data_IF_232321847030
#
_entry.id   IF_232321847030
#
_cell.length_a   1.000
_cell.length_b   1.000
_cell.length_c   1.000
_cell.angle_alpha   90.00
_cell.angle_beta   90.00
_cell.angle_gamma   90.00
#
_symmetry.space_group_name_H-M   'P 1'
#
loop_
_entity.id
_entity.type
_entity.pdbx_description
1 polymer ?
#
# COMPACT_ATOMS: atom_id res chain seq x y z
N UNK A 1 -3.14 -6.35 -3.20
CA UNK A 1 -2.39 -7.24 -4.45
C UNK A 1 -0.82 -7.52 -3.76
N UNK A 2 -0.13 -8.47 -3.51
CA UNK A 2 1.28 -8.50 -3.34
C UNK A 2 1.77 -7.35 -4.67
N UNK A 3 2.85 -6.84 -4.11
CA UNK A 3 3.42 -5.48 -5.42
C UNK A 3 5.32 -5.62 -4.57
N UNK A 4 5.98 -5.10 -5.46
CA UNK A 4 7.15 -4.45 -4.97
C UNK A 4 7.38 -3.79 -4.65
N UNK A 5 8.20 -3.31 -3.45
CA UNK A 5 9.05 -2.50 -2.85
C UNK A 5 10.67 -1.61 -3.16
N UNK A 6 10.45 0.00 -3.30
CA UNK A 6 11.85 0.17 -3.41
C UNK A 6 11.89 1.82 -2.33
N UNK A 7 12.83 1.80 -2.58
CA UNK A 7 12.95 2.82 -1.64
C UNK A 7 12.22 4.26 -1.59
N UNK A 8 11.67 4.02 -0.27
CA UNK A 8 10.59 5.62 -0.05
C UNK A 8 9.39 5.27 -0.72
N UNK A 9 8.96 3.86 -1.72
CA UNK A 9 7.48 3.62 -2.32
C UNK A 9 7.16 2.12 -2.02
N UNK A 10 6.47 2.31 -1.43
CA UNK A 10 5.43 1.04 -1.28
C UNK A 10 4.86 0.20 -2.27
N UNK A 11 4.81 0.55 -3.22
CA UNK A 11 3.93 -0.49 -4.41
C UNK A 11 4.87 0.52 -5.38
N UNK A 12 6.05 -0.14 -5.67
CA UNK A 12 7.44 0.24 -7.19
C UNK A 12 7.02 -0.25 -7.94
N UNK A 13 5.73 -0.51 -8.62
CA UNK A 13 5.36 -0.47 -9.92
C UNK A 13 4.91 -2.00 -10.59
N UNK A 14 5.43 -3.42 -10.05
CA UNK A 14 5.30 -4.58 -10.22
C UNK A 14 4.20 -5.11 -9.16
N UNK A 15 3.10 -6.05 -9.73
CA UNK A 15 2.03 -6.15 -9.00
C UNK A 15 2.16 -8.00 -8.94
N UNK A 16 2.15 -8.60 -7.86
CA UNK A 16 2.39 -10.33 -7.94
C UNK A 16 0.75 -10.71 -7.61
N UNK A 17 0.24 -10.96 -8.69
CA UNK A 17 -1.46 -11.84 -8.67
C UNK A 17 -1.63 -13.07 -7.45
N UNK A 18 -2.92 -12.73 -6.76
CA UNK A 18 -3.00 -13.57 -6.18
C UNK A 18 -4.01 -14.97 -6.65
N UNK A 19 -4.71 -14.39 -7.90
CA UNK A 19 -5.62 -15.41 -8.78
C UNK A 19 -4.74 -15.60 -10.22
N UNK A 20 -5.07 -16.38 -10.39
CA UNK A 20 -4.48 -16.84 -12.21
C UNK A 20 -5.26 -15.47 -13.16
N UNK A 21 -4.80 -15.57 -14.22
CA UNK A 21 -4.41 -14.43 -15.61
C UNK A 21 -4.17 -13.39 -15.13
N UNK A 22 -3.18 -12.99 -14.54
CA UNK A 22 -2.33 -12.08 -14.14
C UNK A 22 -1.07 -11.92 -15.39
N UNK A 23 -0.31 -10.65 -15.15
CA UNK A 23 0.78 -9.95 -15.64
C UNK A 23 1.66 -11.41 -16.23
N UNK A 24 2.48 -11.58 -17.17
CA UNK A 24 3.41 -12.80 -17.54
C UNK A 24 5.17 -11.44 -17.04
N UNK A 25 5.08 -10.74 -16.21
CA UNK A 25 6.20 -10.17 -15.87
C UNK A 25 6.42 -11.07 -14.65
N UNK A 26 8.62 -10.96 -14.88
CA UNK A 26 9.29 -11.63 -14.00
C UNK A 26 9.57 -10.93 -12.94
N UNK A 27 9.92 -11.60 -12.15
CA UNK A 27 10.79 -10.90 -10.72
C UNK A 27 12.19 -10.84 -10.88
N UNK A 28 12.64 -9.97 -10.74
CA UNK A 28 13.98 -9.74 -11.00
C UNK A 28 15.20 -9.53 -9.82
N UNK A 29 16.91 -9.68 -10.28
CA UNK A 29 17.84 -10.16 -9.50
C UNK A 29 17.78 -8.76 -8.72
N UNK A 30 17.34 -8.46 -7.01
CA UNK A 30 17.58 -7.36 -6.09
C UNK A 30 16.20 -6.67 -6.07
N UNK A 31 15.12 -7.33 -6.47
CA UNK A 31 13.61 -6.76 -6.27
C UNK A 31 13.42 -7.25 -4.84
N UNK A 32 12.55 -6.33 -4.41
CA UNK A 32 11.80 -6.38 -2.85
C UNK A 32 10.35 -6.38 -2.97
N UNK A 33 9.85 -7.42 -2.45
CA UNK A 33 8.66 -7.61 -2.45
C UNK A 33 7.68 -7.27 -1.16
N UNK A 34 6.61 -7.10 -0.89
CA UNK A 34 5.94 -7.46 -0.16
C UNK A 34 4.90 -8.41 -1.30
N UNK A 35 4.58 -10.12 0.04
CA UNK A 35 4.31 -10.89 -0.74
C UNK A 35 3.03 -11.49 0.30
N UNK A 36 1.60 -11.05 0.24
CA UNK A 36 0.50 -10.72 0.95
C UNK A 36 -0.62 -11.22 0.19
N UNK A 37 -1.40 -12.12 0.77
CA UNK A 37 -2.55 -12.65 0.43
C UNK A 37 -3.81 -12.53 1.15
N UNK A 38 -4.61 -12.22 0.47
CA UNK A 38 -6.23 -12.00 1.22
C UNK A 38 -7.05 -13.43 0.93
N UNK A 39 -7.36 -13.98 2.16
CA UNK A 39 -8.72 -15.13 1.86
C UNK A 39 -10.01 -14.21 2.26
N UNK A 40 -11.29 -14.45 1.83
CA UNK A 40 -12.65 -14.06 1.95
C UNK A 40 -13.46 -14.95 2.05
N UNK A 41 -14.56 -14.83 2.58
CA UNK A 41 -15.95 -15.74 2.73
C UNK A 41 -16.76 -14.62 2.18
N UNK A 42 -16.61 -13.95 1.73
CA UNK A 42 -17.61 -13.41 0.76
C UNK A 42 -16.99 -13.78 -0.71
N UNK A 43 -17.38 -12.84 -1.67
CA UNK A 43 -17.40 -12.14 -3.08
C UNK A 43 -15.63 -12.97 -3.52
N UNK A 44 -14.38 -12.36 -2.60
CA UNK A 44 -13.34 -12.27 -3.27
C UNK A 44 -13.24 -11.29 -4.09
N UNK A 45 -14.06 -10.09 -3.53
CA UNK A 45 -13.66 -8.87 -4.60
C UNK A 45 -14.40 -7.62 -3.88
N UNK A 46 -13.32 -6.69 -3.87
CA UNK A 46 -13.03 -5.60 -2.58
C UNK A 46 -13.84 -4.51 -3.57
N UNK A 47 -13.70 -3.24 -2.87
CA UNK A 47 -14.74 -2.00 -3.47
C UNK A 47 -14.01 -1.31 -1.90
N UNK A 48 -13.61 0.30 -2.49
CA UNK A 48 -14.05 1.36 -1.71
C UNK A 48 -15.33 1.53 -0.56
N UNK A 49 -15.11 1.68 0.57
CA UNK A 49 -16.32 2.03 1.38
C UNK A 49 -15.62 2.56 2.90
N UNK A 50 -16.27 2.94 3.94
CA UNK A 50 -15.79 3.87 4.82
C UNK A 50 -15.38 5.05 4.64
N UNK A 51 -14.74 5.89 5.74
CA UNK A 51 -14.62 6.83 5.91
C UNK A 51 -12.59 6.59 5.78
N UNK A 52 -11.76 7.65 4.06
CA UNK A 52 -11.07 7.56 3.90
C UNK A 52 -9.67 7.77 5.22
N UNK A 53 -8.81 7.24 5.67
CA UNK A 53 -7.96 7.34 6.94
C UNK A 53 -6.66 7.55 6.20
N UNK A 54 -6.23 6.57 5.19
CA UNK A 54 -4.96 7.06 4.53
C UNK A 54 -4.89 7.99 3.28
N UNK A 55 -3.52 8.22 2.99
CA UNK A 55 -3.27 9.11 2.27
C UNK A 55 -1.57 8.83 1.62
N UNK A 56 -1.48 9.38 0.35
CA UNK A 56 0.04 8.92 0.13
C UNK A 56 0.65 9.66 -1.33
N UNK A 57 1.57 10.59 -0.94
CA UNK A 57 2.42 11.56 -2.27
C UNK A 57 1.84 10.64 -3.32
N UNK A 58 1.44 10.86 -4.43
CA UNK A 58 1.74 10.35 -5.91
C UNK A 58 3.55 10.29 -5.99
N UNK A 59 3.86 9.11 -6.32
CA UNK A 59 5.61 8.95 -6.31
C UNK A 59 6.47 9.80 -7.49
N UNK A 60 5.32 10.17 -8.40
CA UNK A 60 5.85 11.08 -9.33
C UNK A 60 5.22 12.52 -9.74
N UNK A 61 4.12 12.54 -8.98
CA UNK A 61 4.26 14.50 -8.73
C UNK A 61 5.51 15.00 -8.07
N UNK A 62 6.04 16.00 -9.19
CA UNK A 62 7.20 16.58 -9.22
C UNK A 62 7.13 17.84 -8.00
N UNK A 63 5.87 18.26 -6.95
CA UNK A 63 5.81 19.15 -6.12
C UNK A 63 6.61 18.63 -4.73
N UNK A 64 6.39 19.08 -3.69
CA UNK A 64 7.93 18.88 -2.36
C UNK A 64 6.75 18.98 -1.38
N UNK A 65 5.76 18.55 -1.36
CA UNK A 65 4.59 19.31 -0.12
C UNK A 65 4.68 18.65 1.02
N UNK A 66 5.47 17.51 1.06
CA UNK A 66 5.01 16.71 2.32
C UNK A 66 6.21 15.99 3.31
N UNK A 67 7.01 17.56 3.90
CA UNK A 67 8.22 17.24 4.87
C UNK A 67 8.24 16.75 5.57
N UNK A 68 7.06 15.89 6.11
CA UNK A 68 7.08 15.08 7.55
C UNK A 68 7.08 13.80 7.14
N UNK A 69 6.91 13.19 5.65
CA UNK A 69 6.39 11.99 5.39
C UNK A 69 7.30 11.79 3.73
N UNK A 70 7.38 12.67 2.89
CA UNK A 70 7.84 12.39 1.53
C UNK A 70 6.91 11.61 0.67
N UNK A 71 7.34 10.41 0.14
CA UNK A 71 6.39 9.23 -0.18
C UNK A 71 5.41 8.67 0.13
N UNK A 72 6.07 8.35 1.58
CA UNK A 72 5.40 7.68 2.40
C UNK A 72 4.05 7.57 2.58
N UNK A 73 3.13 6.96 3.09
CA UNK A 73 1.89 7.10 3.45
C UNK A 73 2.02 7.34 4.69
N UNK A 74 0.75 7.90 4.88
CA UNK A 74 0.53 9.14 5.73
C UNK A 74 -1.22 8.72 6.64
N UNK A 75 -1.48 9.37 7.51
CA UNK A 75 -3.04 9.20 8.07
C UNK A 75 -3.36 10.28 8.83
N UNK A 76 -5.04 10.35 8.85
CA UNK A 76 -5.16 12.21 9.54
C UNK A 76 -4.87 12.29 10.63
N UNK A 77 -4.50 10.93 11.38
CA UNK A 77 -4.14 10.70 13.10
C UNK A 77 -2.51 11.39 12.96
N UNK A 78 -1.80 11.11 12.05
CA UNK A 78 -0.40 11.59 12.27
C UNK A 78 -0.47 13.35 11.92
N UNK A 79 -1.00 13.89 10.97
CA UNK A 79 -1.53 15.10 11.37
C UNK A 79 -1.63 15.88 12.26
N UNK A 80 -2.56 15.51 12.73
CA UNK A 80 -3.26 15.43 14.46
C UNK A 80 -2.23 15.37 15.09
N UNK A 81 -1.45 14.60 15.58
CA UNK A 81 0.12 15.06 16.29
C UNK A 81 0.84 15.43 15.91
N UNK A 82 1.25 16.13 14.76
CA UNK A 82 1.60 17.19 14.09
C UNK A 82 1.36 18.52 14.84
N UNK A 83 -0.08 18.52 15.57
CA UNK A 83 -0.50 20.06 15.72
C UNK A 83 -1.35 20.58 14.56
N UNK A 84 -1.91 20.01 13.48
CA UNK A 84 -2.06 20.40 12.29
C UNK A 84 -3.43 20.07 12.50
N UNK A 85 -4.30 21.66 12.10
CA UNK A 85 -5.66 21.10 12.37
C UNK A 85 -6.86 21.79 11.17
N UNK A 86 -7.88 21.91 10.91
CA UNK A 86 -8.39 22.36 10.14
C UNK A 86 -8.09 21.97 8.65
N UNK A 87 -7.56 20.26 8.47
CA UNK A 87 -6.43 20.39 7.40
C UNK A 87 -7.47 19.48 6.17
N UNK A 88 -8.54 19.37 6.49
CA UNK A 88 -9.52 18.37 5.55
C UNK A 88 -9.63 19.04 3.76
N UNK A 89 -9.78 20.37 4.26
CA UNK A 89 -9.83 20.92 2.71
C UNK A 89 -8.82 20.89 2.13
N UNK A 90 -7.76 21.46 2.66
CA UNK A 90 -6.40 21.29 1.97
C UNK A 90 -6.05 20.00 1.75
N UNK A 91 -6.41 18.74 2.30
CA UNK A 91 -6.07 17.39 1.85
C UNK A 91 -7.02 16.87 0.58
N UNK A 92 -8.42 17.47 1.13
CA UNK A 92 -8.98 17.23 -0.35
C UNK A 92 -8.37 18.13 -1.42
N UNK A 93 -8.34 19.07 -1.62
CA UNK A 93 -7.66 20.01 -2.73
C UNK A 93 -6.15 19.30 -3.21
N UNK A 94 -5.37 18.79 -2.54
CA UNK A 94 -4.26 18.15 -2.75
C UNK A 94 -4.75 16.41 -3.51
N UNK A 95 -5.79 16.32 -3.29
CA UNK A 95 -6.68 14.72 -3.96
C UNK A 95 -6.35 14.93 -4.68
N UNK A 96 -7.46 16.69 -5.23
CA UNK A 96 -8.50 16.12 -6.59
C UNK A 96 -6.74 16.77 -7.59
N UNK A 97 -5.95 17.76 -6.79
CA UNK A 97 -4.81 18.14 -8.02
C UNK A 97 -3.81 16.90 -7.98
N UNK A 98 -4.22 15.91 -7.79
CA UNK A 98 -3.07 14.13 -8.05
C UNK A 98 -2.24 14.53 -7.31
N UNK A 99 -1.70 15.16 -6.29
CA UNK A 99 -0.57 15.38 -5.68
C UNK A 99 -0.50 14.35 -4.28
N UNK A 100 -1.24 13.80 -3.60
CA UNK A 100 -1.70 13.63 -2.68
C UNK A 100 -3.22 12.23 -3.21
N UNK A 101 -2.65 10.82 -3.34
CA UNK A 101 -3.77 9.80 -3.51
C UNK A 101 -4.32 9.19 -2.47
N UNK A 102 -5.65 9.25 -2.04
CA UNK A 102 -6.40 8.54 -1.27
C UNK A 102 -6.34 7.06 -1.19
N UNK A 103 -6.51 6.52 -0.39
CA UNK A 103 -6.26 4.73 -0.19
C UNK A 103 -7.40 4.74 0.98
N UNK A 104 -8.89 4.80 0.88
CA UNK A 104 -9.80 4.07 1.18
C UNK A 104 -9.69 2.90 1.85
N UNK A 105 -10.30 2.30 2.90
CA UNK A 105 -10.69 0.89 3.13
C UNK A 105 -11.17 0.30 2.27
N UNK A 106 -10.95 -0.92 1.78
CA UNK A 106 -10.91 -2.10 1.00
C UNK A 106 -12.04 -2.94 1.61
N UNK A 107 -12.82 -3.30 1.28
CA UNK A 107 -14.07 -4.12 2.16
C UNK A 107 -14.93 -5.26 0.47
N UNK A 108 -14.70 -6.49 1.22
CA UNK A 108 -15.55 -7.49 0.45
C UNK A 108 -17.04 -6.84 1.12
N UNK A 109 -18.04 -7.87 0.29
CA UNK A 109 -19.62 -7.31 1.25
C UNK A 109 -19.63 -8.04 2.67
N UNK A 110 -21.17 -6.89 3.00
CA UNK A 110 -21.52 -6.74 4.14
C UNK A 110 -21.32 -8.40 4.55
N UNK A 111 -21.14 -8.81 6.14
CA UNK A 111 -20.66 -9.52 7.00
C UNK A 111 -20.19 -10.86 6.45
N UNK A 112 -19.00 -10.79 5.53
CA UNK A 112 -18.44 -11.98 5.43
C UNK A 112 -16.81 -11.49 6.27
N UNK A 113 -15.89 -12.51 6.45
CA UNK A 113 -14.90 -12.59 6.84
C UNK A 113 -13.57 -12.47 5.90
N UNK A 114 -12.53 -11.36 6.23
CA UNK A 114 -11.31 -11.47 5.36
C UNK A 114 -10.06 -12.02 6.25
N UNK A 115 -9.46 -12.48 5.50
CA UNK A 115 -8.03 -12.61 6.24
C UNK A 115 -6.96 -12.63 5.72
N UNK A 116 -5.47 -12.30 6.41
CA UNK A 116 -4.48 -11.93 6.02
C UNK A 116 -3.23 -12.24 6.05
N UNK A 117 -2.39 -12.79 5.41
CA UNK A 117 -1.07 -12.56 5.96
C UNK A 117 -0.05 -12.17 4.77
N UNK A 118 1.07 -11.88 5.46
CA UNK A 118 2.25 -11.15 4.54
C UNK A 118 3.52 -11.33 5.04
N UNK A 119 4.50 -11.56 4.02
CA UNK A 119 6.21 -11.01 4.54
C UNK A 119 6.72 -9.89 3.47
N UNK A 120 7.54 -9.55 3.71
CA UNK A 120 8.58 -9.07 2.88
C UNK A 120 9.80 -9.90 2.59
N UNK A 121 9.70 -10.23 1.22
CA UNK A 121 11.27 -10.97 0.60
C UNK A 121 12.08 -10.42 -0.14
N UNK A 122 12.88 -10.65 -0.35
CA UNK A 122 14.66 -9.72 -0.78
C UNK A 122 15.03 -10.92 -1.58
N UNK A 123 15.02 -10.71 -3.12
CA UNK A 123 15.85 -11.53 -3.72
C UNK A 123 16.94 -11.27 -4.23
N UNK A 124 17.81 -11.76 -3.34
CA UNK A 124 19.23 -11.47 -2.98
C UNK A 124 19.78 -12.31 -4.37
N UNK A 125 21.41 -11.90 -5.27
CA UNK A 125 21.94 -12.69 -5.77
C UNK A 125 22.30 -14.11 -5.57
N UNK A 126 22.47 -14.20 -4.94
CA UNK A 126 22.78 -15.69 -3.75
C UNK A 126 21.96 -16.35 -3.28
N UNK A 127 20.94 -15.93 -2.96
CA UNK A 127 19.30 -16.27 -2.27
C UNK A 127 17.89 -15.60 -2.05
N UNK A 128 16.66 -16.44 -1.98
CA UNK A 128 15.95 -15.61 -1.55
C UNK A 128 15.63 -15.87 0.17
N UNK A 129 15.70 -14.20 0.03
CA UNK A 129 15.78 -14.05 2.15
C UNK A 129 13.89 -13.79 2.19
N UNK A 130 13.42 -14.62 3.04
CA UNK A 130 12.10 -14.13 3.86
C UNK A 130 12.38 -12.86 4.95
N UNK A 131 13.00 -11.87 4.98
CA UNK A 131 13.43 -10.89 5.68
C UNK A 131 12.13 -10.57 6.93
N UNK A 132 11.28 -11.02 7.15
CA UNK A 132 10.19 -10.71 8.22
C UNK A 132 9.81 -11.73 8.62
N UNK A 133 10.42 -13.04 8.14
CA UNK A 133 10.13 -14.20 8.93
C UNK A 133 10.21 -14.00 10.22
N UNK A 134 9.41 -14.53 11.58
CA UNK A 134 9.48 -15.16 12.79
C UNK A 134 9.11 -16.69 12.92
N UNK A 135 9.17 -16.58 14.34
CA UNK A 135 8.86 -18.01 15.26
C UNK A 135 7.84 -17.87 15.17
N UNK A 136 6.56 -16.80 14.78
CA UNK A 136 5.24 -16.44 15.20
C UNK A 136 4.64 -17.29 13.96
N UNK A 137 5.22 -16.64 12.45
CA UNK A 137 4.22 -16.50 10.88
C UNK A 137 5.58 -16.51 9.65
#
# INVERSE_FOLDING_TARGET
MAHSIAPYRIHAGKTVPIVKGGEAEIMEENEVYAIETFGSTGRGYVHDDMETSHYMKNYDAGHRSSQNFGTLAFCRRWLDRLGESKYLMALKDLCEKGIIDPYPPLCDVKGCYTAQFEHTIVLRPTCKEVVTRGDDY
#
